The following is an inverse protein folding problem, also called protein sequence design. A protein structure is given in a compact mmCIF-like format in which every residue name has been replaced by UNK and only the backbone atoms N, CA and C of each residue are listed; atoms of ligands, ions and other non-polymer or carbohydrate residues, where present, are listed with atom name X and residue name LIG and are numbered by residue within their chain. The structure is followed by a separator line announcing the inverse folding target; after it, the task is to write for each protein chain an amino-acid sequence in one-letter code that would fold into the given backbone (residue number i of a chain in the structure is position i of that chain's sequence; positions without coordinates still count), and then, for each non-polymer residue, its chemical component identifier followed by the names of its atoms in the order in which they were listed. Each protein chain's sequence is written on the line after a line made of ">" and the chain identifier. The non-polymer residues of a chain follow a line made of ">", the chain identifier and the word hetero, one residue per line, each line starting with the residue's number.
data_IF_264312053069
#
_entry.id   IF_264312053069
#
_cell.length_a   1.000
_cell.length_b   1.000
_cell.length_c   1.000
_cell.angle_alpha   90.00
_cell.angle_beta   90.00
_cell.angle_gamma   90.00
#
_symmetry.space_group_name_H-M   'P 1'
#
loop_
_entity.id
_entity.type
_entity.pdbx_description
1 polymer ?
#
# COMPACT_ATOMS: atom_id res chain seq x y z
N UNK A 1 -23.49 -5.97 -17.13
CA UNK A 1 -22.29 -7.00 -16.59
C UNK A 1 -21.30 -5.70 -16.46
N UNK A 2 -20.39 -4.99 -17.50
CA UNK A 2 -19.21 -4.84 -17.71
C UNK A 2 -18.60 -3.82 -16.61
N UNK A 3 -19.08 -2.56 -15.96
CA UNK A 3 -18.79 -2.37 -14.75
C UNK A 3 -18.24 -2.50 -13.62
N UNK A 4 -19.46 -3.53 -12.95
CA UNK A 4 -19.24 -4.45 -11.89
C UNK A 4 -16.99 -4.86 -11.48
N UNK A 5 -16.88 -5.41 -13.07
CA UNK A 5 -15.81 -6.03 -13.15
C UNK A 5 -14.48 -5.37 -13.26
N UNK A 6 -15.21 -4.18 -13.56
CA UNK A 6 -13.68 -2.67 -14.36
C UNK A 6 -13.98 -1.87 -12.66
N UNK A 7 -14.79 -1.75 -11.89
CA UNK A 7 -14.48 -1.40 -10.42
C UNK A 7 -13.56 -2.71 -9.61
N UNK A 8 -14.16 -3.37 -9.74
CA UNK A 8 -13.29 -4.85 -8.73
C UNK A 8 -11.88 -5.03 -8.91
N UNK A 9 -11.66 -4.73 -9.82
CA UNK A 9 -10.28 -4.77 -10.68
C UNK A 9 -9.41 -4.01 -10.33
N UNK A 10 -9.87 -2.18 -10.53
CA UNK A 10 -9.91 -1.04 -9.60
C UNK A 10 -9.65 -0.92 -8.11
N UNK A 11 -10.49 -1.59 -7.76
CA UNK A 11 -9.86 -1.77 -5.86
C UNK A 11 -9.09 -2.77 -5.77
N UNK A 12 -8.52 -3.99 -6.17
CA UNK A 12 -7.77 -4.67 -6.05
C UNK A 12 -6.66 -4.34 -6.60
N UNK A 13 -6.20 -3.20 -7.77
CA UNK A 13 -5.00 -2.76 -7.58
C UNK A 13 -4.89 -1.90 -6.87
N UNK A 14 -5.69 -0.75 -6.22
CA UNK A 14 -5.65 0.11 -5.39
C UNK A 14 -5.14 -0.59 -3.62
N UNK A 15 -5.42 -1.89 -4.09
CA UNK A 15 -4.79 -2.33 -2.12
C UNK A 15 -3.63 -2.63 -2.45
N UNK A 16 -3.55 -3.39 -3.78
CA UNK A 16 -1.68 -3.94 -3.93
C UNK A 16 -1.30 -2.46 -3.97
N UNK A 17 -1.08 -1.26 -4.77
CA UNK A 17 -0.44 0.01 -4.52
C UNK A 17 -0.66 0.43 -2.96
N UNK A 18 -1.24 0.25 -2.57
CA UNK A 18 -1.58 0.80 -0.75
C UNK A 18 -0.46 -0.13 0.03
N UNK A 19 -0.45 -1.14 -0.04
CA UNK A 19 0.36 -2.82 0.63
C UNK A 19 1.68 -2.29 0.42
N UNK A 20 1.95 -1.89 -1.06
CA UNK A 20 3.48 -1.10 -1.56
C UNK A 20 3.73 0.17 -0.85
N UNK A 21 3.18 1.22 -0.87
CA UNK A 21 2.84 2.34 0.22
C UNK A 21 3.13 2.00 1.14
N UNK A 22 2.19 1.17 2.34
CA UNK A 22 2.34 1.11 3.82
C UNK A 22 3.79 0.47 4.60
N UNK A 23 4.46 -0.51 2.99
CA UNK A 23 6.10 -1.11 3.68
C UNK A 23 6.78 -0.25 3.28
N UNK A 24 6.84 0.63 2.52
CA UNK A 24 7.38 2.07 2.10
C UNK A 24 7.33 2.76 3.20
N UNK A 25 6.30 3.41 3.86
CA UNK A 25 6.43 4.16 4.91
C UNK A 25 6.61 3.56 5.70
N UNK A 26 6.73 2.55 6.34
CA UNK A 26 7.05 1.59 7.59
C UNK A 26 8.71 1.97 7.73
N UNK A 27 9.13 0.88 6.34
CA UNK A 27 10.31 1.24 6.48
C UNK A 27 11.08 2.50 6.31
N UNK A 28 10.98 3.41 6.06
CA UNK A 28 11.50 4.88 6.06
C UNK A 28 11.10 5.26 7.12
N UNK A 29 9.99 5.26 7.74
CA UNK A 29 9.59 5.74 8.62
C UNK A 29 10.27 5.40 10.30
N UNK A 30 10.82 4.10 9.84
CA UNK A 30 11.76 3.63 10.62
C UNK A 30 13.47 3.85 10.57
N UNK A 31 13.89 4.06 9.33
CA UNK A 31 15.17 4.59 8.90
C UNK A 31 15.76 5.70 9.52
N UNK A 32 14.43 6.87 8.76
CA UNK A 32 14.95 8.29 8.53
C UNK A 32 14.24 9.09 9.48
N UNK A 33 15.07 9.96 10.87
CA UNK A 33 14.32 10.11 12.17
C UNK A 33 13.70 11.61 10.90
N UNK A 34 13.95 12.16 10.40
CA UNK A 34 13.81 13.72 9.98
C UNK A 34 12.18 13.15 9.38
N UNK A 35 11.67 12.21 8.99
CA UNK A 35 11.09 11.56 8.09
C UNK A 35 9.68 11.29 9.48
N UNK A 36 10.33 10.89 10.08
CA UNK A 36 9.49 10.45 11.39
C UNK A 36 8.66 11.35 12.37
N UNK A 37 9.52 12.55 12.19
CA UNK A 37 9.37 14.12 13.23
C UNK A 37 8.43 14.38 11.90
N UNK A 38 8.72 14.57 10.78
CA UNK A 38 7.55 14.85 9.83
C UNK A 38 6.38 14.73 9.77
N UNK A 39 6.41 13.33 10.26
CA UNK A 39 4.58 12.68 10.38
C UNK A 39 4.26 12.59 11.47
N UNK A 40 5.26 12.75 12.57
CA UNK A 40 4.44 12.94 13.96
C UNK A 40 4.04 14.65 14.10
N UNK A 41 4.65 15.60 13.20
CA UNK A 41 4.29 17.02 13.61
C UNK A 41 3.16 17.19 12.59
N UNK A 42 3.04 16.46 11.41
CA UNK A 42 2.22 16.96 10.69
C UNK A 42 0.63 16.36 10.85
N UNK A 43 0.65 14.60 12.02
CA UNK A 43 -0.57 14.17 11.92
C UNK A 43 -0.48 13.80 13.61
N UNK A 44 0.23 14.09 14.22
CA UNK A 44 0.48 14.09 15.73
C UNK A 44 0.98 13.08 16.13
N UNK A 45 1.12 12.25 15.62
CA UNK A 45 1.80 10.90 15.78
C UNK A 45 2.29 10.05 14.39
N UNK A 46 3.71 9.45 14.32
CA UNK A 46 4.33 8.97 12.82
C UNK A 46 3.07 7.59 12.62
N UNK A 47 3.05 6.89 13.27
CA UNK A 47 1.99 5.78 12.98
C UNK A 47 -0.08 5.83 12.58
N UNK A 48 -0.37 7.08 12.92
CA UNK A 48 -1.04 7.64 12.67
C UNK A 48 -0.99 7.92 11.13
N UNK A 49 -0.33 9.29 10.88
CA UNK A 49 0.54 9.62 9.61
C UNK A 49 0.59 8.39 8.26
N UNK A 50 1.33 7.59 8.73
CA UNK A 50 1.19 6.64 7.72
C UNK A 50 -0.13 5.73 7.20
N UNK A 51 -0.92 6.09 8.42
CA UNK A 51 -2.31 5.11 8.03
C UNK A 51 -3.36 6.55 7.13
N UNK A 52 -2.84 7.23 7.58
CA UNK A 52 -3.82 8.83 6.87
C UNK A 52 -3.06 8.47 5.17
N UNK A 53 -1.96 8.78 5.06
CA UNK A 53 -1.42 8.59 4.18
C UNK A 53 -1.89 7.16 3.40
N UNK A 54 -2.06 6.15 3.73
CA UNK A 54 -2.50 4.66 3.45
C UNK A 54 -3.94 5.08 2.59
N UNK A 55 -4.87 5.66 3.65
CA UNK A 55 -5.89 5.83 3.06
C UNK A 55 -6.11 6.68 2.35
N UNK A 56 -5.48 7.99 2.03
CA UNK A 56 -5.83 8.99 1.25
C UNK A 56 -5.21 7.73 -0.60
N UNK A 57 -3.87 7.45 -0.61
CA UNK A 57 -3.44 6.37 -1.35
C UNK A 57 -4.50 5.59 -1.88
N UNK A 58 -5.34 4.83 -1.35
CA UNK A 58 -6.21 3.93 -1.81
C UNK A 58 -8.07 4.61 -2.55
N UNK A 59 -8.57 5.60 -1.19
CA UNK A 59 -9.57 6.15 -1.86
C UNK A 59 -8.59 7.09 -3.34
N UNK A 60 -7.70 7.75 -3.67
CA UNK A 60 -7.31 8.43 -4.71
C UNK A 60 -7.19 7.23 -5.82
N UNK A 61 -6.48 6.33 -5.84
CA UNK A 61 -5.92 5.32 -6.60
C UNK A 61 -7.34 4.78 -7.06
N UNK A 62 -8.39 4.60 -6.33
CA UNK A 62 -9.24 3.46 -6.70
C UNK A 62 -9.94 4.40 -8.69
N UNK A 63 -10.36 5.81 -8.14
CA UNK A 63 -10.81 6.30 -9.13
C UNK A 63 -10.11 6.48 -10.29
N UNK A 64 -8.77 6.64 -10.06
CA UNK A 64 -7.89 6.45 -11.02
C UNK A 64 -7.87 5.44 -11.90
N UNK A 65 -7.57 4.14 -11.00
CA UNK A 65 -7.25 3.02 -11.95
C UNK A 65 -9.22 2.79 -12.90
N UNK A 66 -9.68 3.14 -11.91
CA UNK A 66 -11.00 2.95 -12.72
C UNK A 66 -11.79 3.80 -14.18
N UNK A 67 -10.89 5.00 -14.28
CA UNK A 67 -11.16 5.58 -15.47
C UNK A 67 -9.93 5.56 -16.10
N UNK A 68 -8.58 4.63 -15.89
CA UNK A 68 -7.36 4.19 -16.37
C UNK A 68 -8.01 2.97 -17.54
N UNK A 69 -9.64 2.44 -16.70
CA UNK A 69 -10.10 1.32 -17.53
C UNK A 69 -9.30 0.27 -17.85
N UNK A 70 -8.51 -0.61 -17.05
CA UNK A 70 -7.63 -1.94 -16.77
C UNK A 70 -8.18 -3.03 -18.04
N UNK A 71 -8.44 -2.92 -18.66
CA UNK A 71 -9.54 -4.29 -19.29
C UNK A 71 -9.17 -5.14 -19.51
N UNK A 72 -7.58 -5.44 -19.32
CA UNK A 72 -6.94 -6.72 -19.81
C UNK A 72 -6.29 -7.54 -19.20
N UNK A 73 -7.10 -7.37 -17.73
CA UNK A 73 -5.91 -7.97 -16.75
C UNK A 73 -7.47 -8.68 -15.99
N UNK A 74 -7.23 -10.36 -16.50
CA UNK A 74 -8.04 -10.94 -15.60
C UNK A 74 -8.43 -10.75 -13.99
N UNK A 75 -9.26 -10.59 -13.40
CA UNK A 75 -9.67 -10.65 -11.60
C UNK A 75 -8.62 -11.73 -11.30
N UNK A 76 -8.79 -13.15 -11.17
CA UNK A 76 -8.57 -13.82 -10.57
C UNK A 76 -6.46 -13.72 -10.75
N UNK A 77 -6.08 -12.85 -12.14
CA UNK A 77 -4.85 -12.84 -11.97
C UNK A 77 -4.59 -11.35 -10.73
N UNK A 78 -5.41 -10.47 -11.21
CA UNK A 78 -5.17 -9.49 -9.80
C UNK A 78 -5.47 -10.07 -8.72
N UNK A 79 -6.03 -11.15 -8.25
CA UNK A 79 -6.32 -11.79 -6.93
C UNK A 79 -4.67 -12.60 -6.52
N UNK A 80 -4.41 -13.23 -7.50
CA UNK A 80 -2.91 -13.85 -7.14
C UNK A 80 -2.20 -12.70 -6.81
N UNK A 81 -2.00 -11.79 -7.89
CA UNK A 81 -1.14 -10.54 -7.59
C UNK A 81 -1.35 -10.22 -6.29
N UNK A 82 -2.04 -9.74 -5.74
CA UNK A 82 -2.01 -8.78 -4.50
C UNK A 82 -1.79 -9.98 -3.34
N UNK A 83 -2.29 -11.43 -3.38
CA UNK A 83 -1.74 -12.54 -2.39
C UNK A 83 0.15 -12.25 -2.38
N UNK A 84 0.03 -12.64 -3.90
CA UNK A 84 1.74 -12.42 -3.83
C UNK A 84 2.68 -11.18 -3.25
N UNK A 85 2.31 -10.02 -3.30
CA UNK A 85 2.74 -8.32 -3.20
C UNK A 85 1.95 -8.65 -1.54
N UNK A 86 1.18 -9.09 -1.24
CA UNK A 86 1.02 -8.99 0.49
C UNK A 86 2.15 -9.96 0.76
N UNK A 87 2.11 -11.00 0.54
CA UNK A 87 3.46 -11.86 0.89
C UNK A 87 4.69 -11.63 1.45
N UNK A 88 4.80 -10.75 -0.04
CA UNK A 88 6.56 -10.28 -0.45
C UNK A 88 6.46 -9.15 0.62
N UNK A 89 4.99 -8.26 0.68
CA UNK A 89 5.77 -6.91 2.07
C UNK A 89 5.79 -8.02 3.22
N UNK A 90 4.81 -8.87 3.52
CA UNK A 90 5.06 -9.89 4.67
C UNK A 90 6.75 -10.01 5.38
N UNK A 91 7.18 -10.45 4.04
CA UNK A 91 8.64 -11.06 4.19
C UNK A 91 9.40 -9.75 4.53
N UNK A 92 9.42 -8.70 3.69
CA UNK A 92 10.59 -7.34 3.80
C UNK A 92 10.28 -7.02 5.36
N UNK A 93 8.94 -6.74 5.44
CA UNK A 93 8.81 -6.22 6.60
C UNK A 93 9.22 -7.08 7.65
N UNK A 94 9.01 -8.24 8.19
CA UNK A 94 9.61 -9.66 8.85
C UNK A 94 10.92 -9.85 9.07
N UNK A 95 11.65 -9.42 7.68
CA UNK A 95 13.41 -9.29 7.60
C UNK A 95 13.54 -8.05 7.81
N UNK A 96 12.72 -6.68 7.66
CA UNK A 96 13.45 -5.68 8.05
C UNK A 96 13.61 -5.60 9.78
N UNK A 97 12.09 -5.89 10.32
CA UNK A 97 12.16 -5.58 11.83
C UNK A 97 12.93 -6.58 12.26
N UNK A 98 12.94 -7.93 11.74
CA UNK A 98 14.04 -8.67 12.86
C UNK A 98 15.48 -8.22 12.64
N UNK A 99 16.49 -7.62 11.29
CA UNK A 99 17.49 -7.06 11.28
C UNK A 99 17.52 -6.18 12.31
N UNK A 100 16.36 -4.91 12.29
CA UNK A 100 16.67 -3.87 13.19
C UNK A 100 16.64 -4.27 14.50
N UNK A 101 16.12 -5.52 14.73
CA UNK A 101 15.78 -5.63 16.69
C UNK A 101 17.13 -6.47 16.82
N UNK A 102 17.70 -6.93 15.77
CA UNK A 102 18.88 -7.88 16.44
C UNK A 102 20.31 -7.80 15.79
N UNK A 103 20.49 -6.85 15.34
CA UNK A 103 21.24 -6.48 14.71
C UNK A 103 21.74 -5.10 14.45
#
# INVERSE_FOLDING_TARGET
>A
MGNKKSVLSSIILSVILTIVVIVLLTVCGELDAGFKSWLTQTFSHHWIGKSIISILVFLVSVPVFYVLNLKKISTLSLIWLLVAIANLSFGVLLVFFFFETYF
#
